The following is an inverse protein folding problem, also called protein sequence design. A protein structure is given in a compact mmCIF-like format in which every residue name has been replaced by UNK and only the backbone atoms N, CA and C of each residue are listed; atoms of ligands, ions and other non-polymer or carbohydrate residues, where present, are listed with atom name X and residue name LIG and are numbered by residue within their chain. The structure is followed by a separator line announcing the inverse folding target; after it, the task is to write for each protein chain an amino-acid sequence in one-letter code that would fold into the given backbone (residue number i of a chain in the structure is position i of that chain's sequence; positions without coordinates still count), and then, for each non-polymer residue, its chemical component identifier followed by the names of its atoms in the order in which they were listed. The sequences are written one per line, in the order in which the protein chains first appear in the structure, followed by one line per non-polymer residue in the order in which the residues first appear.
data_IF_034802467068
#
_entry.id   IF_034802467068
#
_cell.length_a   1.000
_cell.length_b   1.000
_cell.length_c   1.000
_cell.angle_alpha   90.00
_cell.angle_beta   90.00
_cell.angle_gamma   90.00
#
_symmetry.space_group_name_H-M   'P 1'
#
loop_
_entity.id
_entity.type
_entity.pdbx_description
1 polymer ?
#
# COMPACT_ATOMS: atom_id res chain seq x y z
N UNK A 1 -3.25 -17.68 1.78
CA UNK A 1 -4.29 -16.71 2.14
C UNK A 1 -4.92 -16.88 2.98
N UNK A 2 -4.68 -15.79 3.93
CA UNK A 2 -4.83 -16.03 5.48
C UNK A 2 -6.16 -14.86 5.46
N UNK A 3 -6.86 -15.42 5.72
CA UNK A 3 -8.33 -14.69 6.41
C UNK A 3 -7.63 -13.95 7.64
N UNK A 4 -8.27 -12.62 7.62
CA UNK A 4 -8.29 -11.69 9.04
C UNK A 4 -9.59 -12.13 10.02
N UNK A 5 -9.92 -12.83 10.80
CA UNK A 5 -11.07 -12.99 11.16
C UNK A 5 -11.74 -11.44 11.65
N UNK A 6 -10.97 -10.77 12.46
CA UNK A 6 -10.99 -9.43 13.14
C UNK A 6 -11.82 -8.59 12.59
N UNK A 7 -11.51 -8.43 11.26
CA UNK A 7 -11.93 -7.26 9.94
C UNK A 7 -12.82 -7.94 9.28
N UNK A 8 -12.62 -9.66 9.27
CA UNK A 8 -13.77 -10.23 8.21
C UNK A 8 -12.51 -10.04 6.99
N UNK A 9 -12.08 -9.91 6.63
CA UNK A 9 -10.99 -9.87 5.03
C UNK A 9 -10.38 -10.62 4.54
N UNK A 10 -10.05 -11.25 3.48
CA UNK A 10 -9.24 -11.63 3.06
C UNK A 10 -7.64 -11.20 2.60
N UNK A 11 -6.51 -11.82 2.92
CA UNK A 11 -5.36 -11.58 2.50
C UNK A 11 -5.68 -10.42 1.00
N UNK A 12 -6.91 -10.68 0.11
CA UNK A 12 -6.74 -10.51 -1.16
C UNK A 12 -7.38 -9.24 -0.78
N UNK A 13 -8.23 -8.76 -0.07
CA UNK A 13 -9.33 -7.75 0.20
C UNK A 13 -8.35 -6.48 0.72
N UNK A 14 -7.79 -7.30 1.92
CA UNK A 14 -6.28 -6.16 2.39
C UNK A 14 -5.75 -5.89 1.21
N UNK A 15 -4.81 -6.81 0.67
CA UNK A 15 -3.79 -6.23 -0.35
C UNK A 15 -4.08 -5.33 -1.52
N UNK A 16 -5.69 -5.41 -1.67
CA UNK A 16 -6.34 -4.45 -3.30
C UNK A 16 -7.14 -2.93 -2.08
N UNK A 17 -7.47 -2.98 -1.31
CA UNK A 17 -8.01 -2.30 -0.54
C UNK A 17 -7.61 -1.02 0.22
N UNK A 18 -6.63 -1.81 0.98
CA UNK A 18 -5.33 -0.60 1.52
C UNK A 18 -4.59 -0.38 0.78
N UNK A 19 -4.25 -0.98 -0.46
CA UNK A 19 -3.02 0.43 -1.03
C UNK A 19 -4.06 1.26 -2.06
N UNK A 20 -5.46 1.01 -3.03
CA UNK A 20 -6.41 1.85 -3.18
C UNK A 20 -6.73 3.03 -2.45
N UNK A 21 -7.11 2.61 -1.02
CA UNK A 21 -7.75 3.45 -0.10
C UNK A 21 -6.20 4.67 0.57
N UNK A 22 -5.22 4.42 0.69
CA UNK A 22 -4.11 5.13 1.37
C UNK A 22 -3.72 5.61 -0.30
N UNK A 23 -3.88 5.11 -1.15
CA UNK A 23 -3.30 6.27 -2.56
C UNK A 23 -4.56 7.70 -2.84
N UNK A 24 -5.85 6.85 -3.02
CA UNK A 24 -6.51 8.23 -2.63
C UNK A 24 -6.51 9.06 -2.09
N UNK A 25 -6.35 9.00 -0.31
CA UNK A 25 -5.78 10.06 0.86
C UNK A 25 -4.90 11.10 -0.25
N UNK A 26 -3.52 10.16 -0.45
CA UNK A 26 -2.79 10.93 -0.74
C UNK A 26 -2.95 11.97 -1.87
N UNK A 27 -4.12 11.17 -2.70
CA UNK A 27 -4.51 12.67 -3.91
C UNK A 27 -5.49 13.92 -3.44
N UNK A 28 -6.47 12.98 -2.19
CA UNK A 28 -7.00 14.16 -1.74
C UNK A 28 -6.76 14.75 -1.00
N UNK A 29 -4.95 14.99 -0.83
CA UNK A 29 -4.20 15.72 0.10
C UNK A 29 -2.73 16.64 -0.82
N UNK A 30 -3.57 16.55 -2.03
CA UNK A 30 -2.45 17.04 -3.17
C UNK A 30 -0.60 16.84 -3.21
N UNK A 31 -0.77 15.23 -2.70
CA UNK A 31 0.36 14.48 -2.51
C UNK A 31 0.94 14.10 -3.58
N UNK A 32 0.00 13.63 -4.76
CA UNK A 32 0.29 13.46 -6.07
C UNK A 32 0.22 14.02 -7.08
N UNK A 33 0.62 14.36 -8.09
CA UNK A 33 0.74 15.15 -9.50
C UNK A 33 -0.24 14.85 -9.75
N UNK A 34 -1.29 15.62 -10.58
CA UNK A 34 -2.14 15.63 -11.22
C UNK A 34 -2.15 14.99 -12.97
N UNK A 35 -2.55 13.77 -13.17
CA UNK A 35 -2.84 12.84 -14.53
C UNK A 35 -3.29 11.75 -14.42
N UNK A 36 -2.84 10.98 -15.18
CA UNK A 36 -2.74 9.65 -15.44
C UNK A 36 -1.50 9.13 -15.69
N UNK A 37 -1.37 8.69 -14.51
CA UNK A 37 0.18 7.91 -14.13
C UNK A 37 0.09 6.85 -13.75
N UNK A 38 1.21 5.98 -13.85
CA UNK A 38 1.63 4.80 -13.53
C UNK A 38 1.98 4.93 -12.03
N UNK A 39 1.23 4.12 -10.65
CA UNK A 39 1.48 4.46 -9.27
C UNK A 39 3.02 4.38 -9.03
N UNK A 40 3.60 3.43 -9.35
CA UNK A 40 5.28 3.70 -9.62
C UNK A 40 5.92 4.87 -9.74
N UNK A 41 5.38 5.72 -10.62
CA UNK A 41 6.14 6.98 -11.01
C UNK A 41 5.83 8.15 -10.54
N UNK A 42 4.41 8.01 -9.51
CA UNK A 42 3.53 9.17 -9.32
C UNK A 42 3.46 8.99 -7.65
N UNK A 43 3.60 7.70 -7.05
CA UNK A 43 3.12 8.01 -5.71
C UNK A 43 4.45 7.79 -4.81
N UNK A 44 4.66 8.55 -3.68
CA UNK A 44 5.98 8.67 -2.90
C UNK A 44 5.90 7.44 -2.33
N UNK A 45 6.58 6.43 -2.69
CA UNK A 45 7.00 5.01 -2.21
C UNK A 45 7.31 4.50 -0.72
N UNK A 46 8.08 5.54 0.39
CA UNK A 46 8.49 5.25 1.68
C UNK A 46 7.10 5.91 2.16
N UNK A 47 6.60 6.45 1.87
CA UNK A 47 5.53 7.33 2.59
C UNK A 47 4.21 6.05 2.49
N UNK A 48 3.79 5.39 1.13
CA UNK A 48 2.75 4.23 1.01
C UNK A 48 3.48 3.32 1.54
N UNK A 49 4.32 3.04 2.02
CA UNK A 49 4.74 1.47 2.21
C UNK A 49 4.87 2.01 4.60
N UNK A 50 5.09 3.46 4.60
CA UNK A 50 4.90 3.49 5.97
C UNK A 50 3.39 3.32 6.03
N UNK A 51 2.40 3.67 5.54
CA UNK A 51 1.14 3.76 5.29
C UNK A 51 0.49 2.25 5.34
N UNK A 52 1.04 1.17 4.68
CA UNK A 52 1.12 0.12 4.88
C UNK A 52 1.40 -0.81 5.95
N UNK A 53 2.40 -0.70 6.54
CA UNK A 53 3.03 -1.27 7.47
C UNK A 53 2.00 -0.47 9.13
N UNK A 54 1.05 0.40 9.02
CA UNK A 54 0.53 0.65 10.15
C UNK A 54 -1.39 -0.38 9.76
N UNK A 55 -1.39 -0.79 9.21
CA UNK A 55 -2.05 -1.88 8.50
C UNK A 55 -1.29 -3.34 8.84
N UNK A 56 -0.84 -3.32 9.36
CA UNK A 56 0.18 -4.92 9.27
C UNK A 56 0.71 -5.41 7.49
N UNK A 57 0.92 -4.60 6.92
CA UNK A 57 1.25 -5.07 5.96
C UNK A 57 3.04 -4.74 5.85
N UNK A 58 3.85 -5.68 5.98
CA UNK A 58 5.11 -5.04 6.57
C UNK A 58 6.03 -6.08 5.06
N UNK A 59 6.68 -5.28 4.43
CA UNK A 59 7.57 -5.52 2.99
C UNK A 59 8.82 -5.87 4.01
N UNK A 60 9.54 -7.10 3.16
CA UNK A 60 10.61 -7.14 4.23
C UNK A 60 11.77 -7.77 3.16
N UNK A 61 12.83 -6.94 2.70
CA UNK A 61 13.87 -7.28 1.61
C UNK A 61 14.66 -8.07 2.47
N UNK A 62 15.05 -9.31 1.74
CA UNK A 62 16.46 -10.55 2.48
C UNK A 62 17.47 -10.09 1.22
N UNK A 63 19.22 -10.26 1.31
CA UNK A 63 19.45 -10.25 0.28
C UNK A 63 20.48 -11.89 0.94
N UNK A 64 20.38 -12.58 -0.09
CA UNK A 64 20.77 -13.97 -0.08
C UNK A 64 22.03 -13.69 -1.15
N UNK A 65 23.57 -14.24 -0.67
CA UNK A 65 24.32 -14.51 -1.35
C UNK A 65 24.47 -15.47 -1.99
N UNK A 66 24.93 -15.66 -2.98
CA UNK A 66 25.26 -16.54 -4.23
C UNK A 66 26.59 -17.09 -4.19
#
# INVERSE_FOLDING_TARGET
DYFDEENKMSAMMRTTGYPTSIIAQMMANNEIEKGAFPPELCVHGEKFLFELSKREIKIKEKMENI
#
